data_IF_142283175908
#
_entry.id   IF_142283175908
#
_cell.length_a   1.000
_cell.length_b   1.000
_cell.length_c   1.000
_cell.angle_alpha   90.00
_cell.angle_beta   90.00
_cell.angle_gamma   90.00
#
_symmetry.space_group_name_H-M   'P 1'
#
loop_
_entity.id
_entity.type
_entity.pdbx_description
1 polymer ?
#
# COMPACT_ATOMS: atom_id res chain seq x y z
N UNK A 1 -22.90 -13.65 14.43
CA UNK A 1 -22.06 -15.21 14.06
C UNK A 1 -20.58 -14.44 13.53
N UNK A 2 -19.75 -15.45 13.90
CA UNK A 2 -18.27 -15.65 13.45
C UNK A 2 -18.04 -15.93 12.13
N UNK A 3 -17.37 -14.67 11.24
CA UNK A 3 -17.08 -14.88 9.86
C UNK A 3 -15.45 -15.95 9.67
N UNK A 4 -15.77 -16.72 8.72
CA UNK A 4 -14.29 -17.26 8.94
C UNK A 4 -13.60 -16.54 7.55
N UNK A 5 -12.40 -16.79 7.36
CA UNK A 5 -11.27 -16.41 6.00
C UNK A 5 -10.87 -18.01 6.19
N UNK A 6 -10.22 -18.22 4.80
CA UNK A 6 -9.38 -19.45 4.48
C UNK A 6 -7.95 -18.56 4.97
N UNK A 7 -7.35 -19.20 5.34
CA UNK A 7 -5.67 -19.23 6.22
C UNK A 7 -4.86 -19.83 5.37
N UNK A 8 -5.31 -20.88 4.89
CA UNK A 8 -3.74 -21.86 3.97
C UNK A 8 -4.92 -22.47 2.81
N UNK A 9 -3.91 -22.08 1.68
CA UNK A 9 -4.60 -22.92 0.18
C UNK A 9 -4.02 -23.71 -0.03
N UNK A 10 -4.82 -25.27 -0.45
CA UNK A 10 -3.92 -25.75 -1.45
C UNK A 10 -4.49 -26.64 -2.54
N UNK A 11 -3.44 -26.77 -3.67
CA UNK A 11 -4.36 -27.36 -4.98
C UNK A 11 -4.49 -29.35 -4.55
N UNK A 12 -5.43 -29.17 -4.85
CA UNK A 12 -6.25 -30.70 -4.76
C UNK A 12 -6.89 -31.13 -6.44
N UNK A 13 -6.27 -31.86 -6.84
CA UNK A 13 -6.83 -32.31 -8.35
C UNK A 13 -7.28 -30.64 -9.01
N UNK A 14 -6.17 -29.92 -9.32
CA UNK A 14 -6.12 -28.63 -10.05
C UNK A 14 -7.29 -27.86 -9.33
N UNK A 15 -8.23 -28.29 -8.24
CA UNK A 15 -9.15 -27.18 -7.81
C UNK A 15 -8.42 -26.62 -6.20
N UNK A 16 -8.68 -25.22 -6.30
CA UNK A 16 -7.77 -24.75 -5.01
C UNK A 16 -8.63 -24.73 -3.81
N UNK A 17 -8.02 -25.30 -3.21
CA UNK A 17 -9.25 -25.78 -1.97
C UNK A 17 -8.60 -25.34 -0.43
N UNK A 18 -9.29 -24.54 0.20
CA UNK A 18 -8.79 -24.06 1.90
C UNK A 18 -9.02 -25.03 2.71
N UNK A 19 -7.78 -25.73 3.36
CA UNK A 19 -7.44 -26.32 4.07
C UNK A 19 -7.15 -25.91 5.74
N UNK A 20 -7.37 -24.70 6.03
CA UNK A 20 -7.38 -24.49 6.90
C UNK A 20 -7.97 -22.43 6.90
N UNK A 21 -9.21 -22.74 8.45
CA UNK A 21 -10.03 -21.65 8.55
C UNK A 21 -9.57 -20.67 9.88
N UNK A 22 -9.43 -19.94 9.68
CA UNK A 22 -9.42 -18.28 11.27
C UNK A 22 -10.59 -17.68 11.32
N UNK A 23 -10.79 -17.70 12.36
CA UNK A 23 -12.15 -17.09 12.28
C UNK A 23 -11.36 -15.17 11.92
N UNK A 24 -12.07 -14.21 11.10
CA UNK A 24 -12.05 -13.19 10.73
C UNK A 24 -12.56 -12.59 11.83
N UNK A 25 -11.31 -11.75 12.39
CA UNK A 25 -11.76 -10.71 13.14
C UNK A 25 -11.46 -9.14 12.36
N UNK A 26 -12.22 -8.36 12.69
CA UNK A 26 -12.37 -7.06 11.80
C UNK A 26 -10.88 -6.47 11.96
N UNK A 27 -10.37 -6.33 13.21
CA UNK A 27 -9.18 -5.95 13.26
C UNK A 27 -8.20 -6.78 12.45
N UNK A 28 -8.22 -8.14 11.73
CA UNK A 28 -7.40 -8.45 10.82
C UNK A 28 -7.41 -7.78 9.68
N UNK A 29 -8.81 -7.84 8.79
CA UNK A 29 -9.11 -6.86 7.54
C UNK A 29 -8.28 -5.62 7.72
N UNK A 30 -8.94 -4.89 8.73
CA UNK A 30 -8.33 -3.29 9.05
C UNK A 30 -6.43 -3.57 8.91
N UNK A 31 -5.97 -4.28 9.59
CA UNK A 31 -4.58 -4.27 10.08
C UNK A 31 -3.83 -4.32 8.53
N UNK A 32 -4.45 -5.58 7.60
CA UNK A 32 -3.68 -5.49 6.13
C UNK A 32 -3.65 -4.57 5.49
N UNK A 33 -5.02 -3.78 5.37
CA UNK A 33 -5.91 -2.47 4.32
C UNK A 33 -5.32 -1.43 5.18
N UNK A 34 -4.95 -1.09 6.10
CA UNK A 34 -4.97 0.21 6.42
C UNK A 34 -3.16 0.90 6.37
N UNK A 35 -3.38 1.73 5.80
CA UNK A 35 -1.66 2.44 5.50
C UNK A 35 -1.44 2.73 6.92
N UNK A 36 -0.35 2.07 7.51
CA UNK A 36 0.12 2.24 8.19
C UNK A 36 0.16 3.84 8.83
N UNK A 37 0.47 4.79 10.13
CA UNK A 37 1.35 6.08 10.35
C UNK A 37 2.80 5.97 9.30
N UNK A 38 3.30 5.12 9.93
CA UNK A 38 4.82 4.94 8.96
C UNK A 38 4.29 5.04 7.87
N UNK A 39 3.50 4.14 6.94
CA UNK A 39 3.72 3.98 5.77
C UNK A 39 2.93 4.85 4.98
N UNK A 40 2.15 5.64 5.72
CA UNK A 40 1.77 7.01 4.99
C UNK A 40 2.89 8.35 5.43
N UNK A 41 3.59 8.12 6.22
CA UNK A 41 4.59 9.11 6.27
C UNK A 41 5.83 8.90 4.94
N UNK A 42 6.02 7.63 4.76
CA UNK A 42 7.15 6.87 3.54
C UNK A 42 6.72 7.22 2.58
N UNK A 43 5.02 7.40 2.33
CA UNK A 43 4.29 7.83 1.04
C UNK A 43 4.88 9.33 0.53
N UNK A 44 3.88 9.97 1.66
CA UNK A 44 4.67 11.72 2.16
C UNK A 44 5.79 12.30 1.63
N UNK A 45 6.91 11.48 2.05
CA UNK A 45 7.94 11.77 1.98
C UNK A 45 8.92 11.56 0.35
N UNK A 46 8.34 10.44 -0.21
CA UNK A 46 8.70 10.28 -1.67
C UNK A 46 7.51 10.65 -2.79
N UNK A 47 6.50 11.41 -2.11
CA UNK A 47 5.68 12.58 -2.84
C UNK A 47 6.73 14.18 -2.44
N UNK A 48 6.94 14.41 -1.27
CA UNK A 48 7.35 15.44 -1.33
C UNK A 48 9.00 15.63 -1.84
N UNK A 49 9.57 14.70 -2.14
CA UNK A 49 10.79 14.69 -3.20
C UNK A 49 10.96 14.75 -4.75
N UNK A 50 9.62 14.13 -4.81
CA UNK A 50 9.32 14.38 -6.34
C UNK A 50 8.82 15.91 -6.70
N UNK A 51 8.39 16.03 -5.97
CA UNK A 51 7.39 17.86 -6.23
C UNK A 51 8.54 18.96 -5.75
N UNK A 52 9.37 18.46 -4.90
CA UNK A 52 10.63 19.29 -5.07
C UNK A 52 11.80 19.22 -5.66
N UNK A 53 12.15 18.46 -6.75
CA UNK A 53 12.74 17.87 -7.78
C UNK A 53 12.02 19.15 -8.94
N UNK A 54 10.94 18.84 -8.88
CA UNK A 54 9.63 18.82 -10.09
C UNK A 54 9.75 20.97 -10.00
N UNK A 55 9.88 21.34 -8.82
CA UNK A 55 9.31 22.96 -8.31
C UNK A 55 11.19 23.35 -8.85
N UNK A 56 11.78 22.83 -8.19
CA UNK A 56 13.49 23.28 -8.56
C UNK A 56 13.93 23.46 -9.57
N UNK A 57 13.46 22.41 -10.75
CA UNK A 57 13.14 22.52 -12.41
C UNK A 57 12.28 23.41 -12.92
N UNK A 58 11.37 23.61 -12.27
CA UNK A 58 10.64 25.04 -12.88
C UNK A 58 11.10 26.15 -12.57
N UNK A 59 11.67 26.32 -11.74
CA UNK A 59 12.57 27.33 -11.19
C UNK A 59 14.08 27.67 -11.84
N UNK A 60 15.15 26.63 -12.04
CA UNK A 60 15.92 26.97 -13.03
C UNK A 60 15.34 27.05 -14.13
N UNK A 61 14.59 26.51 -14.89
CA UNK A 61 13.81 26.90 -16.65
C UNK A 61 13.38 28.01 -16.67
N UNK A 62 12.89 28.94 -15.43
CA UNK A 62 12.22 30.24 -15.67
C UNK A 62 13.46 31.11 -15.16
N UNK A 63 14.60 30.66 -14.66
CA UNK A 63 15.91 31.86 -14.61
C UNK A 63 16.40 31.76 -15.75
N UNK A 64 16.83 30.35 -16.67
CA UNK A 64 17.22 30.12 -17.62
C UNK A 64 16.28 30.62 -18.89
N UNK A 65 15.13 31.08 -18.83
CA UNK A 65 14.51 31.79 -19.86
C UNK A 65 14.22 33.46 -19.90
N UNK A 66 15.07 33.77 -18.61
CA UNK A 66 14.95 35.37 -18.47
C UNK A 66 16.71 35.44 -18.49
N UNK A 67 17.56 34.84 -19.07
CA UNK A 67 18.87 34.97 -19.04
C UNK A 67 19.20 35.54 -20.69
#
# INVERSE_FOLDING_TARGET
MDVYVCSAIEIVNNVQTCTAYVPLSIAQVFNGLAITQQDSIAISKAIAEICGLLIAYSFIMKAAKLA
#
